data_IF_265121125094
#
_entry.id   IF_265121125094
#
_cell.length_a   1.000
_cell.length_b   1.000
_cell.length_c   1.000
_cell.angle_alpha   90.00
_cell.angle_beta   90.00
_cell.angle_gamma   90.00
#
_symmetry.space_group_name_H-M   'P 1'
#
loop_
_entity.id
_entity.type
_entity.pdbx_description
1 polymer ?
#
# COMPACT_ATOMS: atom_id res chain seq x y z
N UNK A 1 5.30 -11.07 -0.36
CA UNK A 1 3.84 -11.84 -0.21
C UNK A 1 4.47 -13.22 0.31
N UNK A 2 3.26 -13.32 1.16
CA UNK A 2 3.70 -15.24 1.42
C UNK A 2 2.76 -16.16 0.21
N UNK A 3 3.78 -16.74 -0.72
CA UNK A 3 3.84 -17.68 -1.73
C UNK A 3 3.63 -18.76 -0.99
N UNK A 4 2.45 -20.03 -1.10
CA UNK A 4 2.26 -21.68 -0.51
C UNK A 4 2.79 -21.91 -2.07
N UNK A 5 4.04 -23.06 -1.23
CA UNK A 5 4.42 -23.48 -2.22
C UNK A 5 3.03 -24.68 -3.05
N UNK A 6 3.33 -25.68 -3.98
CA UNK A 6 2.37 -26.52 -4.00
C UNK A 6 2.78 -27.97 -3.76
N UNK A 7 2.06 -28.60 -2.91
CA UNK A 7 2.46 -29.53 -2.20
C UNK A 7 1.12 -30.94 -2.29
N UNK A 8 2.16 -32.17 -1.87
CA UNK A 8 0.34 -32.94 -1.76
C UNK A 8 0.06 -32.84 -0.51
N UNK A 9 -1.25 -33.36 -0.30
CA UNK A 9 -1.85 -33.47 1.25
C UNK A 9 -1.42 -34.75 1.57
N UNK A 10 -1.91 -35.01 2.91
CA UNK A 10 -1.28 -36.65 3.27
C UNK A 10 -3.20 -37.35 2.84
N UNK A 11 -4.10 -37.05 1.98
CA UNK A 11 -4.95 -37.75 1.68
C UNK A 11 -4.68 -37.66 -0.09
N UNK A 12 -3.18 -37.28 -0.17
CA UNK A 12 -3.34 -37.51 -1.99
C UNK A 12 -3.84 -36.25 -2.56
N UNK A 13 -4.40 -35.63 -2.25
CA UNK A 13 -5.25 -34.68 -3.20
C UNK A 13 -3.50 -33.30 -3.49
N UNK A 14 -3.63 -33.23 -4.98
CA UNK A 14 -2.42 -32.09 -5.12
C UNK A 14 -2.81 -31.05 -4.77
N UNK A 15 -2.16 -29.55 -4.27
CA UNK A 15 -2.34 -28.80 -4.21
C UNK A 15 -1.83 -27.88 -4.78
N UNK A 16 -2.29 -26.85 -5.79
CA UNK A 16 -1.46 -26.11 -6.39
C UNK A 16 -1.19 -24.80 -5.62
N UNK A 17 -0.10 -24.46 -5.69
CA UNK A 17 0.77 -23.11 -4.92
C UNK A 17 -0.03 -21.75 -5.62
N UNK A 18 -0.22 -21.32 -4.53
CA UNK A 18 -1.08 -19.89 -4.63
C UNK A 18 -0.83 -18.61 -3.94
N UNK A 19 -0.60 -17.53 -4.13
CA UNK A 19 -0.18 -16.05 -3.61
C UNK A 19 -1.55 -15.87 -2.92
N UNK A 20 -1.05 -15.75 -1.10
CA UNK A 20 -1.89 -15.53 -0.14
C UNK A 20 -1.81 -13.73 0.17
N UNK A 21 -2.95 -13.13 -0.11
CA UNK A 21 -2.84 -11.70 -0.36
C UNK A 21 -3.71 -11.32 1.44
N UNK A 22 -3.09 -9.74 1.99
CA UNK A 22 -3.60 -9.86 2.86
C UNK A 22 -5.18 -8.98 2.37
N UNK A 23 -6.45 -9.30 3.66
CA UNK A 23 -7.13 -9.13 3.41
C UNK A 23 -7.50 -7.48 3.39
N UNK A 24 -8.71 -7.62 1.82
CA UNK A 24 -8.61 -5.98 1.00
C UNK A 24 -7.15 -5.89 -0.08
N UNK A 25 -5.93 -6.75 0.05
CA UNK A 25 -5.23 -6.18 -1.16
C UNK A 25 -5.60 -6.33 -2.20
N UNK A 26 -6.32 -7.46 -2.87
CA UNK A 26 -6.80 -7.59 -3.81
C UNK A 26 -7.58 -6.69 -4.83
N UNK A 27 -8.39 -6.54 -3.61
CA UNK A 27 -9.57 -5.15 -3.86
C UNK A 27 -8.87 -4.00 -4.50
N UNK A 28 -7.95 -3.48 -3.40
CA UNK A 28 -7.23 -2.11 -3.71
C UNK A 28 -6.60 -2.32 -4.89
N UNK A 29 -5.70 -3.36 -4.99
CA UNK A 29 -4.68 -3.86 -6.13
C UNK A 29 -5.07 -4.09 -7.80
N UNK A 30 -6.96 -3.84 -7.71
CA UNK A 30 -7.61 -4.00 -9.11
C UNK A 30 -8.43 -2.33 -8.88
N UNK A 31 -8.69 -1.81 -7.92
CA UNK A 31 -8.63 -0.62 -7.89
C UNK A 31 -7.66 0.36 -8.85
N UNK A 32 -6.17 -0.13 -8.05
CA UNK A 32 -5.06 0.51 -9.00
C UNK A 32 -4.90 0.47 -9.73
N UNK A 33 -4.78 -0.50 -10.55
CA UNK A 33 -4.81 -0.90 -11.41
C UNK A 33 -6.22 -0.58 -12.56
N UNK A 34 -7.35 -0.50 -12.59
CA UNK A 34 -7.85 -0.34 -12.91
C UNK A 34 -8.02 1.79 -13.12
N UNK A 35 -7.46 2.62 -11.96
CA UNK A 35 -7.17 3.77 -12.19
C UNK A 35 -6.22 3.98 -13.32
N UNK A 36 -4.93 3.16 -12.86
CA UNK A 36 -4.13 3.03 -13.87
C UNK A 36 -3.84 2.99 -15.47
N UNK A 37 -4.96 2.16 -16.11
CA UNK A 37 -5.53 2.09 -16.91
C UNK A 37 -6.32 2.83 -17.22
N UNK A 38 -7.22 3.38 -16.32
CA UNK A 38 -7.93 4.97 -16.78
C UNK A 38 -6.49 6.23 -17.27
N UNK A 39 -5.91 6.22 -16.33
CA UNK A 39 -4.97 7.48 -16.59
C UNK A 39 -4.06 7.04 -17.70
N UNK A 40 -3.99 5.78 -17.89
CA UNK A 40 -2.42 5.86 -19.44
C UNK A 40 -3.59 5.76 -20.22
N UNK A 41 -4.74 4.98 -20.56
CA UNK A 41 -5.92 4.84 -21.80
C UNK A 41 -6.05 6.52 -22.29
N UNK A 42 -6.53 7.50 -20.97
CA UNK A 42 -6.96 8.72 -21.57
C UNK A 42 -5.86 9.24 -21.69
N UNK A 43 -4.58 9.26 -21.22
CA UNK A 43 -3.48 9.69 -21.83
C UNK A 43 -3.04 9.23 -23.30
N UNK A 44 -3.25 7.95 -23.67
CA UNK A 44 -2.62 8.06 -24.96
C UNK A 44 -4.57 7.71 -25.98
N UNK A 45 -5.43 8.12 -25.55
CA UNK A 45 -6.84 8.53 -26.38
C UNK A 45 -6.70 9.70 -26.82
N UNK A 46 -6.14 10.99 -25.78
CA UNK A 46 -5.81 11.95 -26.14
C UNK A 46 -4.97 12.37 -27.86
N UNK A 47 -4.01 11.07 -27.80
CA UNK A 47 -2.99 10.72 -29.40
C UNK A 47 -3.82 10.43 -30.30
N UNK A 48 -4.69 9.20 -29.96
CA UNK A 48 -5.37 8.54 -30.33
C UNK A 48 -6.31 8.92 -31.62
N UNK A 49 -6.99 10.36 -31.66
CA UNK A 49 -7.92 10.88 -32.48
C UNK A 49 -7.11 11.86 -33.66
N UNK A 50 -5.46 11.87 -34.00
CA UNK A 50 -5.58 12.75 -34.64
C UNK A 50 -4.26 11.53 -35.26
N UNK A 51 -5.26 11.71 -36.56
CA UNK A 51 -4.13 10.99 -37.53
C UNK A 51 -3.89 12.22 -38.81
N UNK A 52 -2.47 12.75 -37.80
CA UNK A 52 -1.58 13.81 -38.60
C UNK A 52 -0.29 13.63 -38.11
N UNK A 53 0.52 12.54 -37.85
CA UNK A 53 2.16 12.86 -38.04
C UNK A 53 2.51 14.04 -38.72
N UNK A 54 2.01 14.69 -38.67
CA UNK A 54 2.90 15.86 -39.39
C UNK A 54 4.32 16.08 -38.52
N UNK A 55 5.40 15.52 -39.26
CA UNK A 55 6.53 15.43 -38.92
C UNK A 55 7.03 17.10 -38.22
N UNK A 56 7.08 16.60 -37.07
CA UNK A 56 8.47 18.64 -36.46
C UNK A 56 8.91 18.96 -36.99
N UNK A 57 9.10 20.14 -37.77
CA UNK A 57 9.87 20.86 -38.59
C UNK A 57 11.27 21.24 -36.86
N UNK A 58 12.40 20.75 -37.78
CA UNK A 58 13.33 20.85 -36.51
C UNK A 58 13.01 22.80 -35.92
N UNK A 59 13.05 22.77 -34.84
CA UNK A 59 13.27 24.11 -34.34
C UNK A 59 14.89 24.63 -34.59
N UNK A 60 14.99 25.99 -35.17
CA UNK A 60 16.37 26.28 -35.39
C UNK A 60 17.26 27.02 -33.63
N UNK A 61 17.82 25.60 -33.63
CA UNK A 61 19.04 25.55 -32.51
C UNK A 61 19.74 26.73 -32.27
N UNK A 62 19.41 27.93 -31.70
CA UNK A 62 20.43 28.99 -31.48
C UNK A 62 21.26 28.62 -30.53
N UNK A 63 22.44 28.69 -30.43
CA UNK A 63 23.82 28.49 -29.25
C UNK A 63 23.48 29.42 -27.95
N UNK A 64 23.22 28.44 -26.85
CA UNK A 64 22.81 29.35 -25.99
C UNK A 64 24.57 29.57 -25.37
N UNK A 65 24.70 31.06 -25.10
CA UNK A 65 26.29 31.39 -24.33
C UNK A 65 25.89 31.51 -23.23
N UNK A 66 26.42 30.85 -22.16
CA UNK A 66 26.60 31.24 -20.90
C UNK A 66 27.40 31.85 -20.51
N UNK A 67 27.40 33.30 -20.76
CA UNK A 67 28.44 34.33 -19.97
C UNK A 67 28.62 33.72 -18.55
N UNK A 68 30.06 33.48 -18.15
CA UNK A 68 29.97 32.69 -16.45
C UNK A 68 29.52 34.29 -15.56
N UNK A 69 28.38 34.84 -15.71
CA UNK A 69 28.18 35.53 -14.44
C UNK A 69 28.73 34.75 -13.06
N UNK A 70 29.98 35.71 -12.38
CA UNK A 70 30.19 35.22 -11.08
C UNK A 70 29.73 35.64 -10.26
N UNK A 71 28.43 34.97 -9.77
CA UNK A 71 27.77 34.94 -8.79
C UNK A 71 27.89 33.46 -8.05
N UNK A 72 28.62 33.53 -7.06
CA UNK A 72 28.33 32.80 -5.47
C UNK A 72 27.26 32.82 -5.61
N UNK A 73 27.07 31.25 -5.04
CA UNK A 73 25.51 31.29 -4.37
C UNK A 73 25.24 31.94 -3.00
N UNK A 74 24.20 33.17 -3.15
CA UNK A 74 24.05 33.53 -1.94
C UNK A 74 23.46 32.59 -1.40
N UNK A 75 24.02 32.22 -0.02
CA UNK A 75 23.75 31.00 1.21
C UNK A 75 22.36 31.42 1.48
N UNK A 76 21.65 31.13 1.26
CA UNK A 76 19.73 31.91 2.21
C UNK A 76 19.96 30.89 3.42
N UNK A 77 20.17 32.48 4.06
CA UNK A 77 19.52 32.28 5.62
C UNK A 77 18.69 31.57 6.08
N UNK A 78 18.62 30.14 6.78
CA UNK A 78 17.41 29.53 7.38
C UNK A 78 16.65 30.56 8.81
N UNK A 79 15.07 30.41 8.15
CA UNK A 79 14.26 30.85 8.91
C UNK A 79 14.11 30.39 10.48
N UNK A 80 14.02 31.40 11.17
CA UNK A 80 13.67 30.45 12.40
C UNK A 80 12.77 29.60 12.44
N UNK A 81 12.57 28.34 12.69
CA UNK A 81 11.10 27.53 12.64
C UNK A 81 11.12 27.94 14.44
N UNK A 82 9.67 28.36 14.69
CA UNK A 82 9.04 28.27 15.83
C UNK A 82 8.53 27.25 16.16
N UNK A 83 9.09 25.63 16.98
CA UNK A 83 8.29 24.91 17.58
C UNK A 83 7.51 25.17 18.57
N UNK A 84 6.39 24.49 18.60
CA UNK A 84 4.99 24.95 19.71
C UNK A 84 4.58 23.25 20.01
N UNK A 85 4.60 23.17 21.37
CA UNK A 85 4.39 21.60 21.91
C UNK A 85 2.95 20.86 21.18
N UNK A 86 3.16 20.17 20.90
CA UNK A 86 1.99 18.95 20.38
C UNK A 86 1.84 18.70 21.55
N UNK A 87 0.35 19.24 22.06
CA UNK A 87 -0.49 18.33 23.17
C UNK A 87 -1.06 16.70 22.90
N UNK A 88 -0.62 15.71 23.15
CA UNK A 88 -1.60 14.48 23.19
C UNK A 88 -2.66 14.24 23.77
N UNK A 89 -3.69 14.00 24.01
CA UNK A 89 -4.43 13.62 24.13
C UNK A 89 -4.73 12.28 24.52
N UNK A 90 -4.99 12.53 26.08
CA UNK A 90 -4.83 11.32 27.24
C UNK A 90 -5.93 9.94 26.78
N UNK A 91 -5.69 9.05 26.62
CA UNK A 91 -7.09 8.49 25.60
C UNK A 91 -7.63 7.68 27.62
N UNK A 92 -9.05 8.08 27.68
CA UNK A 92 -10.03 7.58 28.29
C UNK A 92 -10.11 6.87 28.88
N UNK A 93 -9.46 5.60 30.06
CA UNK A 93 -9.71 4.08 30.29
C UNK A 93 -10.87 3.69 30.40
N UNK A 94 -11.04 3.02 29.29
CA UNK A 94 -12.48 1.63 29.01
C UNK A 94 -12.12 1.34 30.34
N UNK A 95 -13.69 1.28 30.80
CA UNK A 95 -14.08 0.54 32.03
C UNK A 95 -14.21 -0.78 32.07
N UNK A 96 -13.63 -1.96 32.20
CA UNK A 96 -13.14 -3.22 31.99
C UNK A 96 -14.75 -4.28 32.54
N UNK A 97 -15.23 -4.74 31.12
CA UNK A 97 -16.24 -5.51 31.35
C UNK A 97 -16.09 -6.60 31.72
N UNK A 98 -17.16 -7.17 32.72
CA UNK A 98 -16.99 -8.62 33.64
C UNK A 98 -16.87 -9.85 32.24
N UNK A 99 -16.51 -10.45 31.85
CA UNK A 99 -16.73 -11.78 31.11
C UNK A 99 -17.65 -12.66 31.96
N UNK A 100 -18.47 -13.30 31.37
CA UNK A 100 -19.26 -14.52 32.31
C UNK A 100 -18.47 -15.64 31.77
N UNK A 101 -18.11 -16.20 33.46
CA UNK A 101 -17.56 -17.22 33.13
C UNK A 101 -18.59 -18.35 33.40
N UNK A 102 -18.44 -19.22 32.38
CA UNK A 102 -19.41 -20.02 32.80
C UNK A 102 -19.00 -21.22 33.35
N UNK A 103 -18.99 -21.97 34.19
CA UNK A 103 -18.43 -23.41 34.83
C UNK A 103 -19.43 -24.42 35.00
N UNK A 104 -19.02 -25.22 34.47
CA UNK A 104 -19.32 -26.83 34.21
C UNK A 104 -19.39 -27.61 35.61
N UNK A 105 -20.42 -28.39 35.74
CA UNK A 105 -19.00 -28.97 36.65
C UNK A 105 -18.45 -30.53 36.24
N UNK A 106 -17.45 -30.85 36.76
CA UNK A 106 -16.84 -31.73 36.41
C UNK A 106 -17.41 -32.67 37.23
N UNK A 107 -17.84 -33.83 36.78
CA UNK A 107 -18.48 -35.54 37.74
C UNK A 107 -17.02 -36.47 37.39
N UNK A 108 -16.76 -36.60 38.20
CA UNK A 108 -15.48 -36.85 38.94
C UNK A 108 -15.80 -38.61 38.96
N UNK A 109 -17.38 -39.14 39.23
CA UNK A 109 -17.89 -39.95 39.73
C UNK A 109 -18.09 -40.92 37.90
N UNK A 110 -18.21 -40.49 37.09
CA UNK A 110 -17.87 -40.71 36.10
C UNK A 110 -16.58 -41.17 35.23
N UNK A 111 -15.47 -40.41 35.80
CA UNK A 111 -13.98 -40.63 35.48
C UNK A 111 -13.78 -41.90 35.99
N UNK A 112 -14.43 -42.35 37.39
CA UNK A 112 -13.63 -43.83 38.33
C UNK A 112 -14.52 -44.86 37.58
N UNK A 113 -15.66 -44.97 36.87
CA UNK A 113 -16.39 -46.20 36.91
C UNK A 113 -15.78 -46.66 34.95
N UNK A 114 -14.83 -46.35 34.74
CA UNK A 114 -14.15 -47.21 33.79
C UNK A 114 -12.83 -47.95 34.22
N UNK A 115 -13.47 -49.19 34.34
CA UNK A 115 -11.81 -50.47 34.37
C UNK A 115 -12.93 -51.38 34.16
#
# INVERSE_FOLDING_TARGET
>A
MPFVRSYVRSDGTPVRGHSRWAPGARREMTVIAAVGLAVLGYGNAHTADGSDSTQPTPSVTYPIRFDHADSKPRAAAPSPTVSYPIRFDTPTAKRAEPTPSVSYPIDLSALAGRR
#
